data_IF_896412663697
#
_entry.id   IF_896412663697
#
_cell.length_a   1.000
_cell.length_b   1.000
_cell.length_c   1.000
_cell.angle_alpha   90.00
_cell.angle_beta   90.00
_cell.angle_gamma   90.00
#
_symmetry.space_group_name_H-M   'P 1'
#
loop_
_entity.id
_entity.type
_entity.pdbx_description
1 polymer ?
#
# COMPACT_ATOMS: atom_id res chain seq x y z
N UNK A 1 26.49 -26.32 -1.92
CA UNK A 1 26.79 -24.88 -1.20
C UNK A 1 27.59 -25.74 -0.49
N UNK A 2 28.38 -24.15 0.13
CA UNK A 2 30.04 -24.55 1.11
C UNK A 2 29.68 -23.77 2.10
N UNK A 3 30.46 -23.61 3.28
CA UNK A 3 29.95 -23.54 4.29
C UNK A 3 31.37 -23.48 5.17
N UNK A 4 31.53 -22.13 5.79
CA UNK A 4 33.26 -22.03 6.34
C UNK A 4 32.89 -21.84 7.95
N UNK A 5 33.90 -22.12 9.04
CA UNK A 5 33.71 -21.44 10.44
C UNK A 5 34.71 -19.93 10.19
N UNK A 6 33.98 -18.91 11.08
CA UNK A 6 35.29 -17.71 10.95
C UNK A 6 34.92 -17.68 12.52
N UNK A 7 35.83 -17.33 13.60
CA UNK A 7 35.54 -17.39 14.77
C UNK A 7 34.39 -18.73 15.23
N UNK A 8 34.11 -17.53 16.37
CA UNK A 8 32.76 -18.43 16.91
C UNK A 8 31.19 -18.97 16.19
N UNK A 9 31.51 -18.47 14.49
CA UNK A 9 30.65 -18.29 13.75
C UNK A 9 30.54 -19.52 12.55
N UNK A 10 29.88 -20.36 12.31
CA UNK A 10 29.41 -20.74 11.13
C UNK A 10 29.01 -19.67 9.71
N UNK A 11 29.78 -19.63 9.04
CA UNK A 11 29.26 -18.51 8.29
C UNK A 11 28.79 -19.77 6.21
N UNK A 12 27.58 -19.14 6.15
CA UNK A 12 27.46 -20.35 5.24
C UNK A 12 26.87 -18.99 3.62
N UNK A 13 27.63 -19.06 2.65
CA UNK A 13 27.17 -18.54 1.65
C UNK A 13 25.60 -19.22 0.71
N UNK A 14 24.57 -18.58 0.82
CA UNK A 14 23.62 -19.20 0.63
C UNK A 14 23.31 -18.82 -1.41
N UNK A 15 23.74 -17.49 -1.56
CA UNK A 15 23.47 -17.07 -2.83
C UNK A 15 24.48 -17.95 -4.09
N UNK A 16 24.24 -18.21 -4.80
CA UNK A 16 25.18 -18.76 -6.59
C UNK A 16 25.54 -16.66 -6.89
N UNK A 17 24.87 -15.93 -6.76
CA UNK A 17 25.45 -15.13 -7.88
C UNK A 17 25.84 -13.50 -7.12
N UNK A 18 25.72 -13.90 -5.66
CA UNK A 18 26.60 -13.08 -4.52
C UNK A 18 26.85 -13.50 -3.18
N UNK A 19 28.53 -13.73 -3.35
CA UNK A 19 29.44 -14.46 -2.24
C UNK A 19 29.72 -13.82 -0.81
N UNK A 20 28.52 -12.60 -0.70
CA UNK A 20 28.98 -11.78 0.36
C UNK A 20 27.29 -12.28 0.90
N UNK A 21 26.24 -12.57 0.17
CA UNK A 21 25.10 -13.16 0.77
C UNK A 21 25.23 -14.38 1.85
N UNK A 22 25.75 -14.29 2.88
CA UNK A 22 26.11 -15.44 3.81
C UNK A 22 25.04 -15.17 5.10
N UNK A 23 24.75 -16.76 5.82
CA UNK A 23 23.76 -16.69 6.50
C UNK A 23 25.14 -16.80 7.83
N UNK A 24 24.87 -16.11 9.14
CA UNK A 24 25.91 -16.77 10.01
C UNK A 24 25.32 -16.92 11.44
N UNK A 25 25.95 -18.24 11.37
CA UNK A 25 25.61 -19.04 12.82
C UNK A 25 26.54 -19.25 13.75
N UNK A 26 26.34 -18.15 15.09
CA UNK A 26 26.84 -18.50 15.99
C UNK A 26 26.85 -19.31 16.45
N UNK A 27 27.97 -20.07 17.30
CA UNK A 27 28.22 -21.31 17.55
C UNK A 27 27.99 -20.69 19.63
N UNK A 28 26.87 -21.50 20.07
CA UNK A 28 26.66 -20.67 21.37
C UNK A 28 27.93 -21.07 22.75
N UNK A 29 28.62 -22.30 22.86
CA UNK A 29 29.65 -23.18 23.61
C UNK A 29 31.09 -22.57 23.14
N UNK A 30 32.30 -23.30 23.88
CA UNK A 30 33.39 -22.90 23.55
C UNK A 30 34.46 -24.09 22.63
N UNK A 31 33.19 -24.77 22.08
CA UNK A 31 33.31 -26.33 21.42
C UNK A 31 33.84 -25.66 19.64
N UNK A 32 33.26 -24.49 19.16
CA UNK A 32 33.77 -23.92 18.17
C UNK A 32 35.11 -23.94 17.87
N UNK A 33 36.13 -23.67 18.54
CA UNK A 33 37.63 -23.40 18.56
C UNK A 33 38.07 -25.07 17.79
N UNK A 34 37.20 -25.60 17.68
CA UNK A 34 37.34 -27.14 16.83
C UNK A 34 37.38 -27.27 15.28
N UNK A 35 36.62 -25.82 15.07
CA UNK A 35 36.05 -25.69 13.74
C UNK A 35 36.75 -24.60 12.79
N UNK A 36 37.39 -23.58 13.39
CA UNK A 36 37.47 -22.13 13.25
C UNK A 36 38.54 -22.35 12.07
N UNK A 37 38.64 -21.60 10.92
CA UNK A 37 38.92 -22.08 9.39
C UNK A 37 38.58 -23.22 8.58
N UNK A 38 37.85 -23.76 9.16
CA UNK A 38 37.58 -24.59 7.96
C UNK A 38 36.33 -24.73 6.62
N UNK A 39 36.69 -24.79 5.91
CA UNK A 39 35.84 -24.62 4.72
C UNK A 39 35.40 -25.78 4.04
N UNK A 40 33.67 -26.01 4.10
CA UNK A 40 33.16 -26.39 4.20
C UNK A 40 32.76 -27.18 2.34
N UNK A 41 33.08 -27.71 1.32
CA UNK A 41 33.00 -27.14 -0.01
C UNK A 41 32.59 -28.79 -0.33
N UNK A 42 32.23 -30.05 0.43
CA UNK A 42 32.22 -31.10 0.13
C UNK A 42 32.50 -32.07 1.41
N UNK A 43 32.40 -33.12 1.80
CA UNK A 43 32.19 -34.29 2.85
C UNK A 43 33.24 -33.76 3.81
N UNK A 44 32.91 -33.23 5.20
CA UNK A 44 33.44 -34.22 6.46
C UNK A 44 34.12 -35.09 6.26
N UNK A 45 35.98 -35.09 6.58
CA UNK A 45 36.79 -36.15 7.23
C UNK A 45 37.93 -35.41 7.06
N UNK A 46 38.72 -35.04 7.53
CA UNK A 46 39.36 -36.72 9.06
C UNK A 46 39.45 -36.20 10.44
N UNK A 47 39.66 -37.07 11.01
CA UNK A 47 40.59 -38.10 11.86
C UNK A 47 39.59 -39.07 13.24
N UNK A 48 40.50 -39.50 12.64
CA UNK A 48 40.58 -40.97 13.87
C UNK A 48 39.99 -42.44 13.88
N UNK A 49 40.31 -43.53 14.07
CA UNK A 49 39.97 -44.55 13.85
C UNK A 49 38.63 -44.84 15.22
N UNK A 50 37.49 -44.70 15.59
CA UNK A 50 36.79 -45.35 16.49
C UNK A 50 35.46 -44.24 17.13
N UNK A 51 34.31 -44.56 16.07
CA UNK A 51 33.09 -43.70 16.86
C UNK A 51 32.56 -42.62 15.58
N UNK A 52 31.73 -42.92 14.48
CA UNK A 52 31.63 -41.85 13.11
C UNK A 52 30.01 -41.86 13.97
N UNK A 53 29.64 -40.90 13.62
CA UNK A 53 28.20 -40.51 13.13
C UNK A 53 28.25 -38.79 12.70
N UNK A 54 28.43 -38.39 11.76
CA UNK A 54 27.65 -37.22 10.84
C UNK A 54 27.48 -37.80 9.63
N UNK A 55 26.32 -38.18 9.50
CA UNK A 55 25.33 -39.11 8.51
C UNK A 55 24.93 -37.89 7.56
N UNK A 56 25.26 -38.05 6.06
CA UNK A 56 24.57 -37.85 5.10
C UNK A 56 23.69 -38.94 4.85
N UNK A 57 22.22 -38.32 5.10
CA UNK A 57 21.28 -39.54 4.84
C UNK A 57 21.19 -39.78 3.47
N UNK A 58 21.32 -40.76 2.98
CA UNK A 58 21.60 -40.89 1.36
C UNK A 58 20.52 -42.24 0.88
N UNK A 59 20.01 -42.86 1.67
CA UNK A 59 18.73 -43.61 1.36
C UNK A 59 17.76 -44.11 2.34
N UNK A 60 16.38 -44.36 1.36
CA UNK A 60 15.54 -44.43 1.90
C UNK A 60 15.27 -45.44 2.54
N UNK A 61 15.50 -45.31 4.19
CA UNK A 61 14.74 -46.78 5.00
C UNK A 61 15.20 -46.37 6.18
N UNK A 62 15.78 -45.28 6.78
CA UNK A 62 15.27 -44.56 7.84
C UNK A 62 14.71 -43.39 8.45
N UNK A 63 13.23 -43.62 7.88
CA UNK A 63 12.42 -43.24 8.59
C UNK A 63 12.16 -43.62 9.90
N UNK A 64 12.34 -42.41 10.76
CA UNK A 64 12.43 -42.09 12.01
C UNK A 64 14.12 -42.18 12.30
N UNK A 65 14.77 -41.46 12.51
CA UNK A 65 16.06 -40.97 13.45
C UNK A 65 16.34 -41.24 14.68
N UNK A 66 16.54 -42.70 14.68
CA UNK A 66 16.89 -43.37 15.99
C UNK A 66 18.39 -42.88 15.97
N UNK A 67 18.81 -41.83 16.05
CA UNK A 67 19.64 -41.08 16.12
C UNK A 67 19.61 -40.56 17.69
N UNK A 68 20.33 -41.18 18.61
CA UNK A 68 20.06 -40.44 19.81
C UNK A 68 20.61 -38.63 20.02
N UNK A 69 19.35 -38.19 20.64
CA UNK A 69 19.45 -36.95 20.50
C UNK A 69 20.92 -36.54 21.27
N UNK A 70 21.40 -35.23 20.09
CA UNK A 70 23.25 -34.75 20.18
C UNK A 70 23.21 -34.27 22.23
N UNK A 71 24.36 -34.47 22.49
CA UNK A 71 24.65 -34.23 24.02
C UNK A 71 24.70 -32.11 23.63
N UNK A 72 24.87 -31.76 22.49
CA UNK A 72 25.42 -30.78 22.52
C UNK A 72 25.02 -30.17 21.37
N UNK A 73 24.27 -29.22 20.84
CA UNK A 73 23.98 -28.11 19.86
C UNK A 73 24.92 -28.37 18.32
N UNK A 74 23.88 -29.41 17.46
CA UNK A 74 24.50 -29.77 16.25
C UNK A 74 23.85 -29.10 14.93
N UNK A 75 25.08 -28.94 14.12
CA UNK A 75 24.52 -29.02 12.48
C UNK A 75 24.29 -30.18 11.34
N UNK A 76 23.29 -30.16 10.63
CA UNK A 76 22.93 -31.10 10.41
C UNK A 76 22.73 -31.24 8.64
N UNK A 77 24.13 -32.08 7.85
CA UNK A 77 24.00 -31.44 5.96
C UNK A 77 23.06 -33.02 5.73
N UNK A 78 22.00 -32.30 5.01
CA UNK A 78 21.08 -33.36 4.01
C UNK A 78 21.39 -33.20 2.75
N UNK A 79 20.92 -34.22 1.96
CA UNK A 79 21.30 -34.44 0.39
C UNK A 79 20.35 -35.45 0.11
N UNK A 80 19.10 -35.41 -0.11
CA UNK A 80 18.16 -36.32 -1.00
C UNK A 80 18.14 -35.96 -2.76
N UNK A 81 18.29 -37.45 -3.09
CA UNK A 81 17.77 -37.31 -4.56
C UNK A 81 16.40 -38.23 -5.14
N UNK A 82 16.23 -39.02 -4.06
CA UNK A 82 15.10 -39.30 -4.66
C UNK A 82 13.99 -38.92 -3.51
N UNK A 83 12.48 -38.89 -4.11
CA UNK A 83 11.27 -38.24 -3.48
C UNK A 83 10.75 -39.62 -2.76
N UNK A 84 11.09 -40.77 -3.12
CA UNK A 84 10.48 -41.71 -2.34
C UNK A 84 10.34 -41.59 -0.64
N UNK A 85 11.83 -40.98 -0.12
CA UNK A 85 11.21 -40.09 1.45
C UNK A 85 12.19 -39.33 1.82
N UNK A 86 11.58 -37.92 1.68
CA UNK A 86 12.47 -36.60 2.36
C UNK A 86 11.94 -35.99 3.34
N UNK A 87 11.35 -36.48 4.58
CA UNK A 87 11.39 -35.92 5.86
C UNK A 87 12.31 -35.61 6.63
N UNK A 88 12.65 -34.98 7.12
CA UNK A 88 13.39 -34.60 8.18
C UNK A 88 12.66 -34.45 9.61
N UNK A 89 12.65 -34.71 10.77
CA UNK A 89 11.86 -34.42 11.86
C UNK A 89 12.46 -34.42 13.00
N UNK A 90 12.64 -33.27 13.47
CA UNK A 90 13.55 -32.54 14.50
C UNK A 90 12.41 -32.19 15.88
N UNK A 91 11.40 -32.36 16.00
CA UNK A 91 10.98 -32.12 16.76
C UNK A 91 11.24 -32.35 18.42
N UNK A 92 12.18 -33.26 18.69
CA UNK A 92 12.88 -33.47 19.86
C UNK A 92 14.14 -34.17 19.75
N UNK A 93 15.03 -33.31 19.09
CA UNK A 93 16.35 -33.49 18.74
C UNK A 93 16.93 -31.83 19.05
N UNK A 94 18.27 -32.11 19.82
CA UNK A 94 18.61 -30.93 20.27
C UNK A 94 19.88 -30.49 18.73
N UNK A 95 19.04 -30.02 17.62
CA UNK A 95 19.32 -29.43 15.95
C UNK A 95 19.65 -28.14 16.35
N UNK A 96 20.44 -27.26 16.05
CA UNK A 96 20.32 -25.85 16.13
C UNK A 96 20.59 -25.42 14.55
N UNK A 97 21.13 -26.05 13.69
CA UNK A 97 21.11 -25.88 12.11
C UNK A 97 20.75 -27.17 11.15
N UNK A 98 20.48 -26.69 10.12
CA UNK A 98 20.25 -27.32 9.14
C UNK A 98 20.54 -27.13 7.24
N UNK A 99 21.73 -27.68 7.15
CA UNK A 99 21.71 -27.08 5.26
C UNK A 99 21.62 -28.28 4.70
N UNK A 100 20.65 -28.16 3.87
CA UNK A 100 20.15 -29.15 3.04
C UNK A 100 20.49 -28.50 1.27
N UNK A 101 21.31 -30.02 1.02
CA UNK A 101 21.48 -29.51 -0.35
C UNK A 101 20.71 -30.49 -1.69
N UNK A 102 19.62 -30.90 -1.13
CA UNK A 102 18.33 -31.84 -1.65
C UNK A 102 18.54 -31.15 -3.03
N UNK A 103 18.28 -31.84 -4.40
CA UNK A 103 18.00 -31.45 -5.52
C UNK A 103 16.51 -32.09 -5.84
N UNK A 104 15.75 -32.56 -4.68
CA UNK A 104 14.59 -32.66 -4.32
C UNK A 104 14.00 -32.07 -3.51
N UNK A 105 11.90 -31.91 -3.28
CA UNK A 105 11.54 -31.22 -2.82
C UNK A 105 11.52 -32.34 -1.02
N UNK A 106 11.99 -31.54 0.23
CA UNK A 106 12.24 -32.39 1.27
C UNK A 106 11.10 -31.64 2.18
N UNK A 107 10.51 -32.69 3.19
CA UNK A 107 10.02 -31.79 4.51
C UNK A 107 10.57 -31.72 5.48
N UNK A 108 10.30 -30.78 6.79
CA UNK A 108 11.02 -30.50 7.58
C UNK A 108 10.30 -30.10 8.76
N UNK A 109 10.32 -30.98 9.88
CA UNK A 109 9.33 -30.68 10.84
C UNK A 109 10.65 -30.22 12.37
N UNK A 110 10.72 -28.68 12.04
CA UNK A 110 11.56 -28.20 13.36
C UNK A 110 11.65 -28.99 14.62
N UNK A 111 12.20 -28.50 15.68
CA UNK A 111 12.48 -28.45 16.87
C UNK A 111 12.47 -27.41 17.55
N UNK A 112 11.63 -27.14 19.38
CA UNK A 112 11.70 -26.33 19.90
C UNK A 112 12.44 -25.57 20.40
N UNK A 113 13.53 -25.42 20.15
CA UNK A 113 15.36 -25.00 20.25
C UNK A 113 15.15 -23.51 19.70
N UNK A 114 15.36 -22.82 20.92
CA UNK A 114 15.48 -21.46 20.35
C UNK A 114 16.52 -21.23 19.46
N UNK A 115 16.57 -20.23 18.25
CA UNK A 115 17.46 -19.73 17.31
C UNK A 115 17.96 -20.73 16.13
N UNK A 116 16.52 -21.60 15.95
CA UNK A 116 17.05 -22.64 14.46
C UNK A 116 17.34 -21.67 13.31
N UNK A 117 18.34 -22.55 12.83
CA UNK A 117 19.24 -21.70 11.27
C UNK A 117 19.10 -23.01 10.18
N UNK A 118 18.07 -22.58 9.42
CA UNK A 118 17.77 -23.93 8.26
C UNK A 118 18.39 -22.81 7.15
N UNK A 119 19.20 -23.87 5.82
CA UNK A 119 19.41 -23.36 4.78
C UNK A 119 18.67 -24.48 3.74
N UNK A 120 17.94 -23.72 2.58
CA UNK A 120 16.97 -24.89 1.64
C UNK A 120 18.13 -24.93 0.26
N UNK A 121 18.65 -25.72 -0.70
CA UNK A 121 19.03 -25.57 -1.92
C UNK A 121 17.61 -25.25 -3.18
N UNK A 122 17.80 -25.52 -4.07
CA UNK A 122 16.90 -25.73 -5.15
C UNK A 122 15.72 -26.13 -5.15
N UNK A 123 15.78 -27.18 -4.43
CA UNK A 123 14.68 -28.53 -5.13
C UNK A 123 13.65 -28.38 -4.05
N UNK A 124 13.64 -27.06 -3.09
CA UNK A 124 12.22 -27.31 -2.61
C UNK A 124 12.00 -27.60 -1.44
N UNK A 125 11.18 -26.96 -0.62
CA UNK A 125 11.15 -27.44 0.69
C UNK A 125 9.87 -27.17 1.84
N UNK A 126 8.95 -27.75 2.35
CA UNK A 126 8.09 -27.61 2.99
C UNK A 126 8.36 -27.95 4.73
N UNK A 127 8.59 -26.65 5.17
CA UNK A 127 8.95 -26.28 6.58
C UNK A 127 7.46 -26.12 7.71
N UNK A 128 7.95 -26.96 8.48
CA UNK A 128 6.71 -26.49 9.75
C UNK A 128 7.83 -25.92 10.89
N UNK A 129 7.89 -24.41 11.15
CA UNK A 129 8.44 -23.84 11.93
C UNK A 129 7.70 -23.82 13.51
N UNK A 130 8.01 -24.57 14.02
CA UNK A 130 7.11 -24.51 15.70
C UNK A 130 8.11 -24.51 16.53
N UNK A 131 7.98 -23.91 17.33
CA UNK A 131 8.54 -23.54 19.03
C UNK A 131 9.63 -22.49 19.49
N UNK A 132 9.97 -22.02 18.79
CA UNK A 132 11.11 -21.14 18.98
C UNK A 132 11.38 -19.99 17.61
N UNK A 133 12.03 -18.90 18.19
CA UNK A 133 12.39 -18.04 16.77
C UNK A 133 13.58 -18.74 16.19
N UNK A 134 13.47 -18.37 15.45
CA UNK A 134 15.16 -19.11 13.85
C UNK A 134 14.89 -18.23 12.96
N UNK A 135 15.90 -18.65 11.81
CA UNK A 135 15.70 -18.26 10.09
C UNK A 135 15.93 -19.18 9.31
N UNK A 136 15.44 -19.07 8.39
CA UNK A 136 15.03 -20.13 7.36
C UNK A 136 15.86 -18.88 6.00
N UNK A 137 17.08 -19.68 5.18
CA UNK A 137 16.69 -19.37 4.23
C UNK A 137 16.46 -20.28 3.02
N UNK A 138 16.31 -19.95 1.51
CA UNK A 138 15.47 -20.94 0.33
C UNK A 138 16.56 -19.81 -0.54
N UNK A 139 17.04 -20.78 -0.99
CA UNK A 139 18.08 -20.29 -2.47
C UNK A 139 17.53 -21.12 -3.42
N UNK A 140 16.04 -21.32 -3.81
CA UNK A 140 15.22 -21.50 -4.83
C UNK A 140 14.35 -22.47 -4.36
N UNK A 141 13.58 -22.81 -5.39
CA UNK A 141 12.71 -24.14 -5.64
C UNK A 141 11.03 -23.52 -5.23
N UNK A 142 10.21 -24.37 -5.59
CA UNK A 142 8.58 -23.95 -4.44
C UNK A 142 9.09 -24.54 -3.01
N UNK A 143 8.55 -23.38 -1.99
CA UNK A 143 8.81 -23.79 -0.67
C UNK A 143 7.40 -23.48 -0.51
N UNK A 144 6.78 -24.28 1.01
CA UNK A 144 5.98 -24.33 1.80
C UNK A 144 5.94 -24.13 3.16
N UNK A 145 5.76 -22.76 3.83
CA UNK A 145 5.96 -22.52 5.20
C UNK A 145 5.42 -22.51 5.89
N UNK A 146 5.17 -23.49 7.49
CA UNK A 146 4.12 -23.02 8.44
C UNK A 146 4.75 -22.85 9.58
N UNK A 147 4.33 -21.80 9.86
CA UNK A 147 4.62 -21.28 11.31
C UNK A 147 3.49 -21.45 12.51
N UNK A 148 4.19 -21.62 13.40
CA UNK A 148 3.30 -22.26 14.72
C UNK A 148 2.51 -21.32 15.15
N UNK A 149 1.86 -21.09 15.52
CA UNK A 149 0.13 -20.03 16.03
C UNK A 149 0.35 -20.30 17.77
N UNK A 150 0.76 -20.56 18.28
CA UNK A 150 1.36 -20.53 19.67
C UNK A 150 3.00 -19.91 20.51
N UNK A 151 2.73 -18.87 20.83
CA UNK A 151 4.15 -18.75 21.64
C UNK A 151 4.26 -17.30 20.50
N UNK A 152 5.44 -16.19 21.06
CA UNK A 152 5.84 -14.76 20.72
C UNK A 152 6.99 -15.03 20.01
N UNK A 153 7.16 -15.83 18.50
CA UNK A 153 8.03 -16.81 18.48
C UNK A 153 8.22 -16.01 16.89
N UNK A 154 9.31 -15.49 16.77
CA UNK A 154 9.18 -14.39 15.46
C UNK A 154 10.61 -15.36 14.71
N UNK A 155 10.10 -15.42 13.36
CA UNK A 155 11.06 -16.03 12.31
C UNK A 155 11.82 -15.37 11.17
N UNK A 156 12.78 -15.03 10.91
CA UNK A 156 13.73 -14.57 9.56
C UNK A 156 13.01 -15.38 8.41
N UNK A 157 12.60 -15.21 7.90
CA UNK A 157 12.16 -16.33 6.41
C UNK A 157 13.05 -15.42 4.79
N UNK A 158 13.61 -15.74 4.15
CA UNK A 158 14.36 -15.10 3.11
C UNK A 158 14.43 -16.53 1.41
N UNK A 159 13.69 -15.85 0.94
CA UNK A 159 13.59 -16.26 -0.54
C UNK A 159 14.60 -16.15 -1.63
N UNK A 160 15.18 -16.63 -2.56
CA UNK A 160 15.83 -16.26 -3.15
C UNK A 160 15.38 -16.71 -5.06
N UNK A 161 13.87 -17.35 -4.54
CA UNK A 161 13.69 -17.99 -5.95
C UNK A 161 12.29 -19.09 -5.91
N UNK A 162 11.68 -18.94 -6.84
CA UNK A 162 10.50 -20.34 -6.62
C UNK A 162 8.73 -19.45 -6.41
N UNK A 163 8.14 -19.95 -6.59
CA UNK A 163 6.95 -19.97 -6.17
C UNK A 163 6.34 -20.43 -4.74
N UNK A 164 6.49 -19.14 -3.46
CA UNK A 164 6.68 -19.69 -2.22
C UNK A 164 5.28 -19.48 -1.62
N UNK A 165 4.59 -20.76 -1.04
CA UNK A 165 3.61 -20.65 0.11
C UNK A 165 4.04 -20.22 1.28
N UNK A 166 3.61 -19.08 2.18
CA UNK A 166 4.43 -18.88 3.44
C UNK A 166 2.71 -18.34 4.37
N UNK A 167 2.85 -19.18 5.53
CA UNK A 167 1.82 -18.87 6.49
C UNK A 167 2.89 -18.37 7.40
N UNK A 168 3.32 -17.54 8.05
CA UNK A 168 4.42 -16.78 9.11
C UNK A 168 4.38 -17.50 10.94
N UNK A 169 2.71 -17.50 10.83
CA UNK A 169 2.32 -17.73 12.49
C UNK A 169 2.34 -16.81 13.16
N UNK A 170 2.50 -16.84 14.64
CA UNK A 170 2.08 -16.28 15.56
C UNK A 170 3.99 -15.46 16.03
N UNK A 171 4.31 -14.31 15.98
CA UNK A 171 5.25 -13.49 16.08
C UNK A 171 5.28 -12.18 15.62
N UNK A 172 6.60 -11.64 15.78
CA UNK A 172 7.08 -10.83 14.50
C UNK A 172 8.07 -10.98 13.65
N UNK A 173 7.36 -11.58 12.79
CA UNK A 173 7.97 -12.24 11.67
C UNK A 173 8.31 -11.29 10.72
N UNK A 174 9.78 -12.07 9.73
CA UNK A 174 10.00 -11.10 8.78
C UNK A 174 10.68 -11.94 7.80
N UNK A 175 9.74 -11.31 6.47
CA UNK A 175 10.24 -12.26 5.53
C UNK A 175 10.61 -11.30 4.68
N UNK A 176 11.46 -11.94 3.67
CA UNK A 176 11.98 -11.53 2.50
C UNK A 176 11.82 -12.06 1.32
N UNK A 177 10.85 -11.10 0.11
CA UNK A 177 10.64 -12.56 -0.90
C UNK A 177 11.42 -12.26 -2.09
N UNK A 178 11.06 -12.99 -2.85
CA UNK A 178 12.21 -12.96 -4.14
C UNK A 178 10.65 -12.91 -5.73
N UNK A 179 11.78 -12.43 -6.83
CA UNK A 179 11.28 -11.78 -7.97
C UNK A 179 10.26 -12.80 -8.09
N UNK A 180 9.82 -13.91 -8.06
CA UNK A 180 8.83 -14.59 -8.51
C UNK A 180 7.29 -14.82 -8.17
N UNK A 181 6.52 -15.04 -8.34
CA UNK A 181 4.86 -14.70 -7.67
C UNK A 181 4.77 -15.50 -6.16
N UNK A 182 4.80 -15.17 -5.33
CA UNK A 182 4.36 -15.66 -4.08
C UNK A 182 3.20 -15.60 -3.25
N UNK A 183 2.57 -16.00 -2.13
CA UNK A 183 1.18 -16.53 -2.03
C UNK A 183 1.90 -16.32 -0.11
N UNK A 184 1.70 -14.86 0.24
CA UNK A 184 2.06 -14.51 2.14
C UNK A 184 0.95 -14.35 2.73
N UNK A 185 0.73 -14.86 4.09
CA UNK A 185 -0.31 -14.96 5.55
C UNK A 185 0.73 -14.92 6.52
N UNK A 186 0.93 -13.53 6.85
CA UNK A 186 1.87 -13.05 8.25
C UNK A 186 1.53 -13.70 9.16
N UNK A 187 0.24 -13.68 9.73
CA UNK A 187 -0.74 -13.84 10.69
C UNK A 187 -0.77 -13.11 11.94
N UNK A 188 -0.06 -13.43 13.46
CA UNK A 188 -0.30 -12.28 14.39
C UNK A 188 0.75 -11.83 14.83
N UNK A 189 1.05 -11.05 14.88
CA UNK A 189 2.09 -9.84 15.33
C UNK A 189 2.21 -8.63 14.61
N UNK A 190 3.79 -7.97 14.51
CA UNK A 190 3.91 -7.12 14.28
C UNK A 190 5.46 -7.47 13.01
N UNK A 191 4.77 -7.76 11.37
CA UNK A 191 5.66 -8.72 10.34
C UNK A 191 5.72 -7.51 9.91
N UNK A 192 6.82 -7.75 9.13
CA UNK A 192 7.84 -7.11 8.27
C UNK A 192 8.11 -7.46 7.15
N UNK A 193 7.38 -7.34 5.75
CA UNK A 193 7.44 -7.73 4.67
C UNK A 193 8.36 -7.02 3.60
N UNK A 194 9.66 -7.73 3.12
CA UNK A 194 10.17 -7.11 1.68
C UNK A 194 10.28 -8.20 0.69
N UNK A 195 8.78 -7.73 0.01
CA UNK A 195 8.44 -8.29 -1.15
C UNK A 195 8.75 -7.69 -2.46
N UNK A 196 9.09 -8.90 -3.51
CA UNK A 196 9.73 -8.46 -4.74
C UNK A 196 8.51 -9.50 -5.58
N UNK A 197 8.27 -8.87 -7.08
CA UNK A 197 7.79 -9.90 -7.92
C UNK A 197 6.24 -8.92 -7.71
N UNK A 198 5.74 -10.45 -8.24
CA UNK A 198 3.76 -10.07 -7.95
C UNK A 198 3.64 -11.28 -7.12
N UNK A 199 3.28 -10.55 -5.84
CA UNK A 199 3.12 -11.21 -4.43
C UNK A 199 1.62 -10.73 -4.27
N UNK A 200 0.89 -11.47 -3.56
CA UNK A 200 -0.44 -11.67 -2.73
C UNK A 200 0.11 -11.70 -1.61
N UNK A 201 -0.35 -10.94 -0.11
CA UNK A 201 0.04 -10.53 0.71
C UNK A 201 -1.58 -10.16 1.97
N UNK A 202 -1.77 -11.16 2.92
CA UNK A 202 -2.75 -10.86 3.67
C UNK A 202 -2.26 -10.26 5.14
N UNK A 203 -2.29 -9.84 5.88
CA UNK A 203 -1.18 -9.19 7.08
C UNK A 203 -2.12 -9.82 8.09
N UNK A 204 -3.09 -10.42 8.20
CA UNK A 204 -3.93 -10.68 9.17
C UNK A 204 -4.22 -9.95 10.49
N UNK A 205 -3.50 -10.69 11.67
CA UNK A 205 -3.53 -9.07 12.95
C UNK A 205 -2.24 -8.85 13.60
N UNK A 206 -2.67 -7.64 14.19
CA UNK A 206 -1.29 -6.69 14.46
C UNK A 206 -1.01 -6.16 13.58
N UNK A 207 0.00 -5.14 13.81
CA UNK A 207 0.76 -4.16 12.92
C UNK A 207 1.95 -4.29 11.74
N UNK A 208 1.53 -4.63 10.66
CA UNK A 208 2.20 -5.12 9.87
C UNK A 208 2.90 -4.13 8.78
N UNK A 209 4.13 -3.73 8.65
CA UNK A 209 4.67 -3.07 7.50
C UNK A 209 5.39 -4.13 6.32
N UNK A 210 4.50 -3.78 4.91
CA UNK A 210 5.01 -4.22 3.67
C UNK A 210 6.02 -3.40 2.68
N UNK A 211 7.17 -3.73 2.42
CA UNK A 211 7.89 -2.84 1.75
C UNK A 211 7.67 -3.93 0.39
N UNK A 212 7.34 -3.35 -0.61
CA UNK A 212 6.70 -3.99 -2.17
C UNK A 212 7.49 -3.47 -3.36
N UNK A 213 8.32 -4.23 -4.00
CA UNK A 213 9.08 -3.78 -4.94
C UNK A 213 8.41 -4.56 -6.21
N UNK A 214 7.80 -3.83 -6.75
CA UNK A 214 6.86 -4.45 -8.10
C UNK A 214 5.70 -4.39 -7.99
N UNK A 215 5.01 -5.55 -8.25
CA UNK A 215 3.26 -5.97 -8.14
C UNK A 215 2.91 -6.32 -6.60
N UNK A 216 2.42 -5.84 -6.02
CA UNK A 216 1.54 -6.49 -4.78
C UNK A 216 0.19 -6.63 -4.41
N UNK A 217 -0.78 -7.66 -4.52
CA UNK A 217 -1.83 -7.36 -4.22
C UNK A 217 -1.74 -7.45 -2.43
N UNK A 218 -2.13 -6.26 -1.61
CA UNK A 218 -2.12 -6.44 -0.38
C UNK A 218 -3.21 -6.59 0.44
N UNK A 219 -4.03 -7.56 1.25
CA UNK A 219 -5.18 -6.81 2.26
C UNK A 219 -4.74 -6.61 3.76
N UNK A 220 -5.56 -5.78 4.26
CA UNK A 220 -5.10 -5.30 5.67
C UNK A 220 -6.30 -6.09 6.31
N UNK A 221 -5.59 -7.09 6.78
CA UNK A 221 -6.81 -7.63 7.77
C UNK A 221 -6.55 -7.32 9.36
N UNK A 222 -4.72 -6.89 8.93
CA UNK A 222 -4.40 -6.82 10.68
C UNK A 222 -5.09 -5.25 11.41
N UNK A 223 -4.51 -4.92 12.37
CA UNK A 223 -5.14 -4.07 13.49
C UNK A 223 -4.03 -2.61 12.91
N UNK A 224 -3.34 -2.43 12.50
CA UNK A 224 -2.56 -1.47 11.41
C UNK A 224 -2.03 -1.78 10.26
N UNK A 225 -1.93 -1.58 8.99
CA UNK A 225 -0.75 -1.82 7.80
C UNK A 225 -0.12 -0.39 7.33
N UNK A 226 0.99 -0.44 7.13
CA UNK A 226 2.06 0.49 6.88
C UNK A 226 2.42 -0.30 5.29
N UNK A 227 2.01 0.35 3.80
CA UNK A 227 2.33 -0.36 2.92
C UNK A 227 3.32 0.83 1.98
N UNK A 228 3.83 0.55 1.29
CA UNK A 228 5.03 1.07 0.94
C UNK A 228 5.11 0.57 -0.48
N UNK A 229 5.54 1.74 -1.27
CA UNK A 229 5.75 0.67 -2.61
C UNK A 229 6.86 1.63 -3.00
N UNK A 230 8.20 0.36 -3.34
CA UNK A 230 9.56 1.21 -3.34
C UNK A 230 9.57 0.37 -4.88
N UNK A 231 10.82 1.11 -5.23
CA UNK A 231 11.50 0.70 -6.49
C UNK A 231 12.88 0.67 -6.79
N UNK A 232 13.25 -0.65 -7.45
CA UNK A 232 14.65 -0.96 -7.42
C UNK A 232 15.02 -1.28 -8.94
N UNK A 233 15.87 -0.23 -9.64
CA UNK A 233 16.47 -0.36 -10.94
C UNK A 233 15.47 0.25 -11.84
N UNK A 234 14.73 -0.29 -13.01
CA UNK A 234 13.65 -0.28 -13.85
C UNK A 234 12.59 -0.91 -13.67
N UNK A 235 12.30 -1.82 -12.34
CA UNK A 235 10.65 -2.63 -11.41
C UNK A 235 10.59 -1.42 -11.38
N UNK A 236 9.22 -0.77 -11.87
CA UNK A 236 8.16 0.20 -11.36
C UNK A 236 6.61 -0.92 -10.92
N UNK A 237 6.55 -0.44 -9.36
CA UNK A 237 5.92 -1.67 -8.86
C UNK A 237 4.33 -0.94 -8.94
N UNK A 238 3.14 -1.76 -9.78
CA UNK A 238 2.04 -1.26 -9.83
C UNK A 238 1.08 -2.31 -8.76
N UNK A 239 0.71 -1.68 -7.59
CA UNK A 239 -0.01 -2.25 -5.98
C UNK A 239 -1.69 -2.21 -6.22
N UNK A 240 -2.16 -2.97 -5.79
CA UNK A 240 -3.22 -2.63 -5.35
C UNK A 240 -3.37 -3.30 -3.63
N UNK A 241 -4.00 -2.14 -3.16
CA UNK A 241 -4.22 -2.35 -1.66
C UNK A 241 -5.73 -2.32 -1.01
N UNK A 242 -6.11 -3.43 -0.40
CA UNK A 242 -7.55 -3.86 0.20
C UNK A 242 -7.60 -3.11 1.65
N UNK A 243 -7.63 -1.97 2.02
CA UNK A 243 -7.95 -2.44 3.63
C UNK A 243 -9.34 -2.97 4.48
N UNK A 244 -9.30 -3.07 5.71
CA UNK A 244 -10.19 -3.52 6.26
C UNK A 244 -10.56 -3.01 7.29
N UNK A 245 -10.69 -3.56 8.69
CA UNK A 245 -11.19 -2.71 10.05
C UNK A 245 -9.82 -2.32 10.59
N UNK A 246 -8.67 -2.32 10.24
CA UNK A 246 -7.80 -1.64 10.89
C UNK A 246 -7.23 -0.30 10.08
N UNK A 247 -6.19 0.02 10.79
CA UNK A 247 -5.62 1.80 10.11
C UNK A 247 -4.78 1.00 9.35
N UNK A 248 -4.83 1.85 7.53
CA UNK A 248 -4.47 1.62 6.51
C UNK A 248 -3.55 3.06 6.15
N UNK A 249 -2.30 2.77 6.06
CA UNK A 249 -0.89 3.48 5.60
C UNK A 249 -0.70 3.66 4.18
N UNK A 250 -0.88 4.06 3.52
CA UNK A 250 -0.15 3.92 1.73
C UNK A 250 1.12 5.33 1.17
N UNK A 251 1.86 4.60 0.91
CA UNK A 251 3.05 5.30 0.07
C UNK A 251 3.15 4.61 -1.05
N UNK A 252 2.44 5.40 -2.14
CA UNK A 252 2.58 5.03 -3.59
C UNK A 252 3.77 4.94 -4.26
N UNK A 253 5.01 5.28 -3.79
CA UNK A 253 6.23 5.37 -4.23
C UNK A 253 6.10 5.99 -6.02
N UNK A 254 6.72 5.47 -7.24
CA UNK A 254 6.50 5.71 -8.34
C UNK A 254 5.59 4.83 -9.65
N UNK A 255 5.23 3.67 -8.78
CA UNK A 255 3.78 3.09 -9.92
C UNK A 255 2.82 3.40 -9.41
N UNK A 256 2.07 2.91 -10.31
CA UNK A 256 0.56 2.95 -10.33
C UNK A 256 0.10 2.61 -8.93
N UNK A 257 -1.37 3.17 -8.59
CA UNK A 257 -1.65 2.67 -7.10
C UNK A 257 -3.09 2.69 -7.10
N UNK A 258 -3.30 1.42 -6.81
CA UNK A 258 -5.11 1.30 -6.21
C UNK A 258 -5.04 1.48 -5.00
N UNK A 259 -5.99 1.90 -4.41
CA UNK A 259 -6.29 1.68 -3.43
C UNK A 259 -7.86 1.88 -2.66
N UNK A 260 -8.54 0.89 -1.87
CA UNK A 260 -9.47 0.87 -1.18
C UNK A 260 -9.56 0.86 0.19
N UNK A 261 -9.90 1.66 0.83
CA UNK A 261 -9.79 1.68 1.80
C UNK A 261 -10.52 1.12 2.77
N UNK A 262 -11.15 1.31 4.37
CA UNK A 262 -11.61 0.13 5.39
C UNK A 262 -12.48 1.05 5.84
N UNK A 263 -13.26 0.54 6.88
CA UNK A 263 -13.49 0.93 8.37
C UNK A 263 -13.18 1.95 9.13
N UNK A 264 -11.21 2.14 9.10
CA UNK A 264 -10.63 2.33 10.17
C UNK A 264 -10.99 4.06 9.53
N UNK A 265 -10.93 4.90 11.19
CA UNK A 265 -10.54 6.53 10.95
C UNK A 265 -9.15 6.60 10.96
N UNK A 266 -8.93 7.99 10.08
CA UNK A 266 -7.61 8.36 10.31
C UNK A 266 -6.50 7.33 8.91
N UNK A 267 -7.25 6.76 8.30
CA UNK A 267 -6.54 6.12 6.81
C UNK A 267 -5.91 7.55 6.32
N UNK A 268 -4.58 7.06 6.08
CA UNK A 268 -3.55 7.86 4.89
C UNK A 268 -3.16 7.09 3.73
N UNK A 269 -3.65 7.85 2.51
CA UNK A 269 -3.56 7.39 1.10
C UNK A 269 -2.44 8.40 0.51
N UNK A 270 -1.63 7.84 -0.17
CA UNK A 270 -0.89 9.29 -1.44
C UNK A 270 -0.76 7.90 -2.45
N UNK A 271 -0.78 8.39 -3.03
CA UNK A 271 -0.77 7.92 -4.77
C UNK A 271 0.65 7.38 -4.98
N UNK A 272 1.10 6.50 -6.47
CA UNK A 272 2.04 6.84 -6.76
C UNK A 272 2.76 7.76 -7.88
N UNK A 273 4.00 8.42 -8.00
CA UNK A 273 3.84 9.09 -9.32
C UNK A 273 3.97 8.11 -10.85
N UNK A 274 3.14 7.14 -10.72
CA UNK A 274 2.70 6.45 -12.03
C UNK A 274 2.02 7.25 -12.55
N UNK A 275 1.10 6.91 -13.81
CA UNK A 275 0.38 7.74 -14.83
C UNK A 275 -0.93 7.81 -13.80
N UNK A 276 -1.26 6.80 -13.80
CA UNK A 276 -2.74 6.38 -12.76
C UNK A 276 -3.03 6.23 -11.71
N UNK A 277 -3.47 7.00 -10.61
CA UNK A 277 -3.88 5.67 -9.69
C UNK A 277 -5.37 6.19 -8.85
N UNK A 278 -5.86 5.83 -8.45
CA UNK A 278 -7.23 5.28 -8.14
C UNK A 278 -7.23 5.10 -6.27
N UNK A 279 -7.74 6.05 -5.58
CA UNK A 279 -7.23 6.06 -4.30
C UNK A 279 -9.07 6.17 -3.75
N UNK A 280 -9.84 5.33 -2.72
CA UNK A 280 -10.91 5.48 -2.40
C UNK A 280 -10.86 5.60 -0.45
N UNK A 281 -11.57 6.43 0.23
CA UNK A 281 -11.48 6.28 1.36
C UNK A 281 -11.91 5.49 2.16
N UNK A 282 -12.77 4.28 1.79
CA UNK A 282 -13.77 3.82 2.26
C UNK A 282 -15.05 4.24 3.27
N UNK A 283 -14.93 3.99 4.40
CA UNK A 283 -16.12 4.25 5.49
C UNK A 283 -15.96 5.26 6.23
N UNK A 284 -14.48 4.87 6.78
CA UNK A 284 -13.94 5.96 7.72
C UNK A 284 -13.25 7.08 7.40
N UNK A 285 -13.19 8.25 8.18
CA UNK A 285 -12.27 9.21 7.68
C UNK A 285 -10.84 9.18 7.29
N UNK A 286 -10.49 9.70 6.15
CA UNK A 286 -9.10 9.42 5.35
C UNK A 286 -8.74 10.66 4.69
N UNK A 287 -7.52 10.55 4.75
CA UNK A 287 -6.55 11.80 4.08
C UNK A 287 -6.08 10.83 2.86
N UNK A 288 -6.56 11.20 1.76
CA UNK A 288 -6.17 10.93 0.64
C UNK A 288 -5.43 11.94 -0.54
N UNK A 289 -4.10 11.76 -1.00
CA UNK A 289 -3.38 12.35 -1.88
C UNK A 289 -3.00 12.03 -3.21
N UNK A 290 -3.56 12.56 -4.40
CA UNK A 290 -2.75 12.29 -5.68
C UNK A 290 -1.57 12.25 -6.02
N UNK A 291 -0.68 11.67 -6.50
CA UNK A 291 0.60 11.90 -6.90
C UNK A 291 1.30 11.71 -8.16
N UNK A 292 -0.26 11.08 -9.34
CA UNK A 292 0.20 10.69 -11.07
C UNK A 292 -0.54 11.41 -11.52
N UNK A 293 0.01 11.19 -12.92
CA UNK A 293 -0.98 12.47 -13.76
C UNK A 293 -2.34 12.07 -13.83
N UNK A 294 -2.71 10.97 -13.48
CA UNK A 294 -4.16 11.19 -13.84
C UNK A 294 -5.19 10.72 -12.03
N UNK A 295 -5.85 11.01 -11.38
CA UNK A 295 -6.02 10.64 -10.14
C UNK A 295 -7.77 10.45 -10.11
N UNK A 296 -7.88 9.14 -9.73
CA UNK A 296 -9.31 9.08 -9.18
C UNK A 296 -9.61 9.37 -8.09
N UNK A 297 -9.46 10.30 -7.39
CA UNK A 297 -9.49 10.02 -5.69
C UNK A 297 -11.26 10.33 -4.90
N UNK A 298 -11.68 9.48 -4.03
CA UNK A 298 -13.32 9.44 -3.39
C UNK A 298 -12.97 9.24 -1.82
N UNK A 299 -13.50 9.91 -1.13
CA UNK A 299 -13.87 9.61 0.11
C UNK A 299 -14.67 8.90 0.39
N UNK A 300 -15.31 8.12 -0.52
CA UNK A 300 -15.92 6.66 -0.17
C UNK A 300 -17.36 6.74 -0.03
N UNK A 301 -17.69 6.13 0.92
CA UNK A 301 -19.82 6.49 1.69
C UNK A 301 -19.87 6.98 2.88
N UNK A 302 -18.83 6.95 3.52
CA UNK A 302 -18.96 8.22 5.07
C UNK A 302 -17.39 8.11 5.63
N UNK A 303 -17.56 9.23 6.90
CA UNK A 303 -16.39 9.38 7.02
C UNK A 303 -16.26 11.29 6.44
N UNK A 304 -15.40 11.57 7.46
CA UNK A 304 -14.96 13.16 7.09
C UNK A 304 -14.06 12.90 6.25
N UNK A 305 -13.74 13.49 5.39
CA UNK A 305 -12.26 13.18 4.66
C UNK A 305 -11.52 14.30 4.23
N UNK A 306 -9.91 14.40 3.87
CA UNK A 306 -9.65 15.30 3.35
C UNK A 306 -8.83 14.68 1.84
N UNK A 307 -9.43 15.18 0.80
CA UNK A 307 -9.04 14.84 -0.53
C UNK A 307 -8.18 15.99 -0.98
N UNK A 308 -6.81 15.69 -1.47
CA UNK A 308 -5.43 16.61 -2.28
C UNK A 308 -5.53 15.98 -3.49
N UNK A 309 -5.60 16.70 -4.73
CA UNK A 309 -5.05 16.48 -5.67
C UNK A 309 -3.49 16.19 -5.86
N UNK A 310 -3.01 15.83 -6.56
CA UNK A 310 -1.53 16.46 -7.66
C UNK A 310 -1.20 17.81 -7.87
N UNK A 311 -0.15 18.21 -8.36
CA UNK A 311 0.48 19.35 -8.15
C UNK A 311 0.28 19.55 -9.72
N UNK A 312 0.23 18.30 -10.70
CA UNK A 312 -0.05 18.70 -11.92
C UNK A 312 -0.94 17.34 -12.63
N UNK A 313 -1.12 17.64 -14.01
CA UNK A 313 -1.83 16.52 -14.22
C UNK A 313 -3.75 17.45 -14.16
N UNK A 314 -4.23 15.49 -14.36
CA UNK A 314 -6.03 15.50 -14.06
C UNK A 314 -6.23 14.67 -12.90
N UNK A 315 -6.93 15.21 -11.98
CA UNK A 315 -7.50 14.51 -11.06
C UNK A 315 -9.40 14.99 -10.78
N UNK A 316 -9.77 13.70 -10.52
CA UNK A 316 -10.87 13.43 -10.39
C UNK A 316 -11.74 13.15 -9.16
N UNK A 317 -11.82 13.96 -8.41
CA UNK A 317 -12.18 14.21 -6.88
C UNK A 317 -14.00 13.93 -6.58
N UNK A 318 -14.13 12.62 -5.72
CA UNK A 318 -15.63 12.73 -5.83
C UNK A 318 -15.55 12.56 -3.29
N UNK A 319 -16.54 13.57 -3.40
CA UNK A 319 -16.83 13.54 -2.09
C UNK A 319 -17.79 12.63 -1.32
N UNK A 320 -18.28 12.38 -0.23
CA UNK A 320 -19.32 11.36 0.00
C UNK A 320 -20.77 12.40 0.75
N UNK A 321 -22.01 11.75 0.28
CA UNK A 321 -23.29 12.26 0.57
C UNK A 321 -23.60 12.24 2.62
N UNK A 322 -23.05 11.96 2.93
CA UNK A 322 -23.01 11.55 4.67
C UNK A 322 -22.55 13.02 5.71
N UNK A 323 -21.10 13.26 4.89
CA UNK A 323 -20.21 13.75 5.64
C UNK A 323 -19.34 15.46 5.41
N UNK A 324 -18.99 15.93 5.87
CA UNK A 324 -18.05 17.20 5.62
C UNK A 324 -16.97 17.13 4.95
N UNK A 325 -16.37 17.12 3.74
CA UNK A 325 -15.06 16.53 3.33
C UNK A 325 -14.22 17.95 2.56
N UNK A 326 -13.42 17.93 3.10
CA UNK A 326 -12.19 19.27 2.84
C UNK A 326 -11.94 18.39 1.27
N UNK A 327 -11.86 19.37 0.13
CA UNK A 327 -11.46 19.04 -1.37
C UNK A 327 -10.92 20.23 -2.05
N UNK A 328 -9.16 19.45 -1.88
CA UNK A 328 -8.60 20.57 -2.38
C UNK A 328 -8.07 20.64 -4.14
N UNK A 329 -8.74 21.02 -4.76
CA UNK A 329 -8.16 21.05 -6.30
C UNK A 329 -6.97 20.99 -6.64
N UNK A 330 -6.04 21.91 -5.86
CA UNK A 330 -4.41 21.86 -5.89
C UNK A 330 -3.64 21.96 -5.50
N UNK A 331 -2.58 21.07 -5.03
CA UNK A 331 -1.28 21.57 -4.09
C UNK A 331 -0.66 22.96 -4.62
N UNK A 332 -0.32 23.44 -3.32
CA UNK A 332 0.36 24.84 -3.76
C UNK A 332 1.81 24.82 -4.54
N UNK A 333 1.23 25.83 -5.04
CA UNK A 333 2.30 26.15 -6.53
C UNK A 333 2.18 25.21 -7.61
N UNK A 334 0.77 24.38 -7.81
CA UNK A 334 0.46 23.41 -8.99
C UNK A 334 0.44 24.29 -10.33
N UNK A 335 1.32 23.48 -11.45
CA UNK A 335 0.84 24.24 -12.35
C UNK A 335 0.74 23.29 -13.87
N UNK A 336 -0.20 23.53 -14.73
CA UNK A 336 -1.05 22.88 -15.33
C UNK A 336 -1.65 21.92 -15.28
N UNK A 337 -2.63 22.21 -13.53
CA UNK A 337 -3.36 21.06 -12.94
C UNK A 337 -4.66 21.51 -13.62
N UNK A 338 -5.63 20.12 -13.77
CA UNK A 338 -6.68 20.46 -14.17
C UNK A 338 -7.76 19.22 -13.27
N UNK A 339 -8.84 20.03 -12.58
CA UNK A 339 -9.41 19.20 -11.24
C UNK A 339 -10.79 19.19 -11.08
N UNK A 340 -11.49 18.05 -11.56
CA UNK A 340 -12.63 18.07 -11.38
C UNK A 340 -13.67 17.55 -10.21
N UNK A 341 -14.27 18.27 -9.17
CA UNK A 341 -14.42 17.89 -8.01
C UNK A 341 -16.31 18.03 -7.85
N UNK A 342 -16.47 16.46 -7.95
CA UNK A 342 -17.85 16.74 -7.52
C UNK A 342 -18.29 16.01 -6.21
N UNK A 343 -18.46 17.08 -5.12
CA UNK A 343 -18.88 16.52 -3.57
C UNK A 343 -19.48 15.70 -2.96
N UNK A 344 -20.73 15.40 -4.32
CA UNK A 344 -21.88 14.60 -4.10
C UNK A 344 -22.68 15.24 -2.79
N UNK A 345 -24.09 15.94 -2.31
CA UNK A 345 -25.20 15.76 -1.08
C UNK A 345 -24.83 16.27 0.05
N UNK A 346 -23.09 16.36 0.34
CA UNK A 346 -22.48 16.90 1.78
C UNK A 346 -22.45 18.17 1.54
N UNK A 347 -22.24 18.48 3.01
CA UNK A 347 -21.57 19.66 2.90
C UNK A 347 -20.00 20.01 2.92
N UNK A 348 -19.26 20.43 1.74
CA UNK A 348 -18.16 20.09 1.37
C UNK A 348 -17.38 21.88 1.51
N UNK A 349 -16.00 21.64 2.22
CA UNK A 349 -14.93 23.06 2.08
C UNK A 349 -14.19 22.60 0.58
N UNK A 350 -14.54 23.27 -0.43
CA UNK A 350 -13.73 23.06 -2.08
C UNK A 350 -12.40 24.10 -2.15
N UNK A 351 -11.34 24.14 -2.07
CA UNK A 351 -10.32 25.18 -2.29
C UNK A 351 -10.06 24.88 -3.78
N UNK A 352 -10.08 25.75 -5.19
CA UNK A 352 -10.03 25.63 -6.89
C UNK A 352 -7.88 25.34 -6.65
N UNK A 353 -7.44 25.69 -5.81
CA UNK A 353 -5.86 25.68 -5.83
C UNK A 353 -5.63 27.24 -6.10
N UNK A 354 -4.12 27.33 -5.95
CA UNK A 354 -3.50 28.42 -6.27
C UNK A 354 -2.03 28.88 -7.09
N UNK A 355 -2.66 28.06 -8.15
CA UNK A 355 -1.26 27.40 -9.11
C UNK A 355 -2.04 28.49 -10.41
N UNK A 356 -1.57 29.87 -10.88
CA UNK A 356 -1.89 30.54 -12.27
C UNK A 356 -2.24 30.21 -13.44
N UNK A 357 -2.09 29.02 -13.71
CA UNK A 357 -2.23 28.56 -14.47
C UNK A 357 -3.26 26.71 -14.45
N UNK A 358 -3.33 26.51 -13.02
CA UNK A 358 -4.68 25.80 -12.49
C UNK A 358 -6.32 26.11 -12.89
N UNK A 359 -7.03 24.78 -13.30
CA UNK A 359 -8.26 24.59 -13.63
C UNK A 359 -8.70 23.91 -12.86
N UNK A 360 -9.66 24.02 -11.62
CA UNK A 360 -11.03 23.71 -11.34
C UNK A 360 -12.18 23.92 -11.66
N UNK A 361 -13.17 22.64 -12.54
CA UNK A 361 -14.45 22.38 -12.53
C UNK A 361 -14.93 22.00 -11.34
N UNK A 362 -15.68 22.72 -10.60
CA UNK A 362 -16.71 22.24 -9.29
C UNK A 362 -18.46 21.93 -9.64
N UNK A 363 -18.68 20.57 -10.09
CA UNK A 363 -20.18 20.27 -9.55
C UNK A 363 -20.86 19.93 -8.69
N UNK A 364 -21.71 20.58 -8.02
CA UNK A 364 -22.19 20.94 -6.92
C UNK A 364 -23.68 20.04 -6.58
N UNK A 365 -23.98 19.50 -7.94
CA UNK A 365 -25.08 18.65 -7.77
C UNK A 365 -26.17 19.24 -6.86
N UNK A 366 -26.57 18.33 -5.33
CA UNK A 366 -27.31 18.64 -4.58
C UNK A 366 -26.92 18.78 -3.14
N UNK A 367 -25.98 19.26 -3.48
CA UNK A 367 -24.75 19.62 -1.99
C UNK A 367 -24.59 21.10 -1.99
N UNK A 368 -24.52 21.29 -0.06
CA UNK A 368 -24.36 23.19 0.05
C UNK A 368 -22.99 23.18 0.55
N UNK A 369 -22.40 23.84 -0.29
CA UNK A 369 -20.96 23.99 -0.42
C UNK A 369 -20.00 25.20 -0.04
N UNK A 370 -19.10 25.20 0.76
CA UNK A 370 -18.29 26.33 0.41
C UNK A 370 -17.15 26.39 -0.56
N UNK A 371 -17.20 27.08 -1.06
CA UNK A 371 -16.24 27.04 -2.43
C UNK A 371 -15.26 28.75 -2.75
N UNK A 372 -13.80 28.23 -2.45
CA UNK A 372 -12.90 29.15 -2.88
C UNK A 372 -12.30 29.27 -4.00
N UNK A 373 -12.14 30.23 -4.57
CA UNK A 373 -11.67 30.87 -5.88
C UNK A 373 -10.23 30.16 -5.83
N UNK A 374 -10.08 29.64 -7.29
CA UNK A 374 -8.80 29.30 -7.85
C UNK A 374 -8.03 30.54 -8.29
N UNK A 375 -6.56 30.25 -8.11
CA UNK A 375 -5.90 31.41 -8.37
C UNK A 375 -5.62 31.33 -10.07
N UNK A 376 -5.74 29.94 -10.66
CA UNK A 376 -6.27 30.31 -12.13
C UNK A 376 -8.11 30.27 -12.65
N UNK A 377 -7.88 29.31 -13.50
CA UNK A 377 -9.74 29.36 -13.52
C UNK A 377 -10.85 28.24 -13.20
N UNK A 378 -11.77 28.82 -12.68
CA UNK A 378 -12.62 28.29 -11.87
C UNK A 378 -14.06 28.09 -12.58
N UNK A 379 -14.46 27.16 -12.68
CA UNK A 379 -15.79 26.50 -13.13
C UNK A 379 -16.68 26.03 -11.87
N UNK A 380 -18.27 26.77 -11.75
CA UNK A 380 -18.75 26.05 -10.56
C UNK A 380 -19.93 25.77 -11.52
N UNK A 381 -20.10 24.52 -11.43
CA UNK A 381 -21.91 24.30 -12.36
C UNK A 381 -22.83 24.00 -11.06
N UNK A 382 -23.54 25.30 -10.75
CA UNK A 382 -24.48 25.23 -9.82
C UNK A 382 -25.53 23.73 -10.16
N UNK A 383 -26.01 23.21 -8.82
CA UNK A 383 -27.31 22.59 -9.01
C UNK A 383 -28.39 23.16 -8.19
N UNK A 384 -28.69 21.88 -7.28
CA UNK A 384 -30.23 22.21 -6.35
C UNK A 384 -29.85 22.73 -4.75
N UNK A 385 -28.49 22.71 -4.40
CA UNK A 385 -28.22 23.27 -3.28
C UNK A 385 -27.75 24.60 -3.34
N UNK A 386 -27.69 25.07 -1.59
CA UNK A 386 -27.33 26.17 -1.36
C UNK A 386 -25.59 26.57 -1.65
N UNK A 387 -24.80 26.95 -2.00
CA UNK A 387 -23.63 27.02 -2.39
C UNK A 387 -23.00 28.41 -2.64
N UNK A 388 -21.72 28.56 -1.55
CA UNK A 388 -21.49 29.83 -1.27
C UNK A 388 -19.90 29.86 -1.91
N UNK A 389 -19.70 30.88 -2.75
CA UNK A 389 -18.21 31.06 -3.46
C UNK A 389 -17.67 32.69 -3.34
N UNK A 390 -16.61 32.13 -2.74
CA UNK A 390 -15.41 33.48 -2.60
C UNK A 390 -14.44 33.36 -3.76
N UNK A 391 -14.87 34.33 -4.19
CA UNK A 391 -14.38 34.17 -5.63
C UNK A 391 -13.20 35.11 -5.74
N UNK A 392 -11.81 34.41 -5.63
CA UNK A 392 -10.62 34.51 -5.81
C UNK A 392 -9.70 34.55 -7.16
N UNK A 393 -10.66 34.28 -8.20
CA UNK A 393 -10.30 33.56 -9.06
C UNK A 393 -9.42 34.31 -10.78
N UNK A 394 -8.57 33.95 -11.26
CA UNK A 394 -8.26 34.56 -12.65
C UNK A 394 -9.38 35.00 -13.46
N UNK A 395 -10.43 34.09 -13.48
CA UNK A 395 -11.43 33.94 -14.35
C UNK A 395 -12.52 32.83 -13.78
N UNK A 396 -13.88 33.04 -13.80
CA UNK A 396 -14.79 32.32 -13.01
C UNK A 396 -15.89 32.41 -14.01
N UNK A 397 -16.32 30.82 -14.21
CA UNK A 397 -17.74 30.87 -15.10
C UNK A 397 -18.61 30.13 -13.95
N UNK A 398 -19.92 31.05 -13.87
CA UNK A 398 -20.80 29.75 -13.13
C UNK A 398 -21.75 29.44 -13.95
N UNK A 399 -22.04 28.17 -13.90
CA UNK A 399 -22.42 27.51 -14.70
C UNK A 399 -24.12 27.02 -14.29
N UNK A 400 -25.38 27.12 -15.17
CA UNK A 400 -26.39 26.68 -14.89
C UNK A 400 -26.67 25.89 -15.96
N UNK A 401 -27.35 24.93 -15.65
CA UNK A 401 -28.24 23.93 -16.32
C UNK A 401 -29.89 23.77 -16.05
N UNK A 402 -30.40 24.00 -17.02
CA UNK A 402 -31.77 23.91 -17.08
C UNK A 402 -32.75 22.47 -16.26
N UNK A 403 -32.91 22.53 -15.51
CA UNK A 403 -33.77 21.00 -14.73
C UNK A 403 -32.98 20.41 -13.37
N UNK A 404 -31.27 21.18 -13.79
CA UNK A 404 -30.57 20.52 -12.39
C UNK A 404 -29.73 21.72 -11.61
N UNK A 405 -30.59 22.79 -11.99
CA UNK A 405 -30.25 23.80 -10.94
C UNK A 405 -31.44 24.44 -10.22
N UNK A 406 -31.59 25.08 -9.26
CA UNK A 406 -32.78 24.91 -8.26
C UNK A 406 -32.44 25.93 -6.92
N UNK A 407 -31.42 25.79 -6.43
CA UNK A 407 -30.82 26.21 -5.31
C UNK A 407 -30.65 27.86 -5.31
N UNK A 408 -29.78 28.29 -4.28
CA UNK A 408 -29.00 29.38 -3.98
C UNK A 408 -27.88 29.39 -3.97
N UNK A 409 -27.19 30.51 -4.67
CA UNK A 409 -26.04 30.61 -4.93
C UNK A 409 -25.48 32.08 -4.70
N UNK A 410 -24.63 32.20 -3.32
CA UNK A 410 -24.22 33.65 -2.82
C UNK A 410 -22.57 33.45 -3.67
N UNK A 411 -22.23 34.69 -4.22
CA UNK A 411 -21.29 34.81 -4.66
C UNK A 411 -20.27 36.00 -3.67
N UNK A 412 -19.41 36.04 -3.16
CA UNK A 412 -18.30 37.09 -2.79
C UNK A 412 -17.55 37.52 -3.37
N UNK A 413 -16.97 38.52 -3.45
CA UNK A 413 -16.01 38.79 -4.65
C UNK A 413 -16.10 39.18 -6.32
N UNK A 414 -17.21 39.04 -6.41
CA UNK A 414 -17.60 39.24 -7.61
C UNK A 414 -17.06 39.86 -8.60
N UNK A 415 -16.19 40.00 -9.75
CA UNK A 415 -15.71 41.03 -10.69
C UNK A 415 -16.18 40.95 -11.85
N UNK A 416 -17.23 41.77 -12.30
CA UNK A 416 -17.41 41.41 -13.63
C UNK A 416 -16.97 41.59 -15.23
N UNK A 417 -15.01 41.96 -14.52
CA UNK A 417 -14.22 41.61 -15.80
C UNK A 417 -13.72 40.30 -16.24
N UNK A 418 -13.74 39.66 -14.90
CA UNK A 418 -13.00 37.98 -15.25
C UNK A 418 -14.14 36.95 -14.42
N UNK A 419 -15.81 37.61 -14.47
CA UNK A 419 -16.68 36.48 -14.01
C UNK A 419 -17.64 36.30 -14.91
N UNK A 420 -18.16 35.26 -15.35
CA UNK A 420 -19.12 35.37 -16.30
C UNK A 420 -20.51 34.08 -15.97
N UNK A 421 -21.74 34.30 -16.49
CA UNK A 421 -22.54 33.42 -15.92
C UNK A 421 -22.85 32.39 -17.10
N UNK A 422 -23.24 30.94 -17.56
CA UNK A 422 -23.55 30.55 -18.44
C UNK A 422 -24.61 29.53 -18.28
N UNK A 423 -25.90 29.57 -19.42
CA UNK A 423 -26.82 29.08 -19.08
C UNK A 423 -27.52 28.06 -20.30
N UNK A 424 -27.34 27.05 -19.88
CA UNK A 424 -27.55 25.37 -20.76
C UNK A 424 -29.17 25.21 -20.74
N UNK A 425 -29.57 25.16 -21.50
CA UNK A 425 -30.78 24.42 -21.98
C UNK A 425 -32.12 25.31 -21.09
N UNK A 426 -31.79 26.73 -21.34
CA UNK A 426 -32.92 27.74 -21.28
C UNK A 426 -32.93 28.06 -22.16
N UNK A 427 -34.23 28.53 -22.03
CA UNK A 427 -35.28 29.62 -23.22
C UNK A 427 -34.14 30.66 -23.80
N UNK A 428 -34.50 31.10 -24.60
CA UNK A 428 -34.32 32.36 -25.52
C UNK A 428 -34.64 33.42 -24.50
N UNK A 429 -33.55 34.47 -24.49
CA UNK A 429 -33.97 35.33 -23.62
C UNK A 429 -34.19 35.74 -22.02
N UNK A 430 -33.83 34.28 -21.30
CA UNK A 430 -33.59 34.24 -20.33
C UNK A 430 -32.55 34.90 -19.12
N UNK A 431 -31.53 35.26 -20.09
CA UNK A 431 -30.15 35.82 -19.89
C UNK A 431 -30.63 37.84 -19.89
N UNK A 432 -31.59 38.04 -20.53
CA UNK A 432 -32.43 39.17 -20.50
C UNK A 432 -33.25 39.45 -19.17
N UNK A 433 -33.66 38.41 -19.29
CA UNK A 433 -35.49 38.44 -17.94
C UNK A 433 -34.22 38.77 -16.64
N UNK A 434 -33.05 37.77 -16.47
CA UNK A 434 -32.20 37.90 -14.93
C UNK A 434 -31.40 39.23 -14.72
N UNK A 435 -31.49 39.87 -15.79
CA UNK A 435 -31.45 41.54 -15.93
C UNK A 435 -31.95 42.56 -15.35
N UNK A 436 -32.88 42.27 -15.97
CA UNK A 436 -34.35 42.92 -15.61
C UNK A 436 -34.76 42.97 -14.42
N UNK A 437 -34.53 41.49 -14.22
CA UNK A 437 -35.20 40.78 -12.72
C UNK A 437 -34.41 41.55 -11.06
N UNK A 438 -33.27 41.99 -11.79
CA UNK A 438 -32.10 41.90 -10.32
C UNK A 438 -31.89 43.55 -10.21
N UNK A 439 -32.09 43.48 -8.61
CA UNK A 439 -32.05 44.00 -7.71
C UNK A 439 -31.13 44.20 -6.62
N UNK A 440 -31.08 45.64 -6.55
CA UNK A 440 -29.72 45.71 -5.75
C UNK A 440 -30.43 46.07 -4.10
N UNK A 441 -30.33 45.35 -3.20
CA UNK A 441 -30.93 45.89 -1.62
C UNK A 441 -29.32 45.46 -0.85
N UNK A 442 -29.68 45.84 0.31
CA UNK A 442 -28.70 45.70 1.65
C UNK A 442 -26.87 45.43 0.99
N UNK A 443 -26.90 46.38 0.04
CA UNK A 443 -25.68 46.20 -0.71
C UNK A 443 -24.90 45.29 -1.41
N UNK A 444 -25.72 44.42 -1.77
CA UNK A 444 -25.52 42.73 -2.53
C UNK A 444 -27.21 43.53 -4.00
N UNK A 445 -26.27 42.84 -5.56
CA UNK A 445 -26.77 42.59 -6.56
C UNK A 445 -28.21 41.31 -6.24
N UNK A 446 -29.07 40.91 -6.71
CA UNK A 446 -30.11 39.54 -6.53
C UNK A 446 -30.61 39.02 -7.88
N UNK A 447 -30.68 38.17 -8.22
CA UNK A 447 -31.60 37.83 -9.85
C UNK A 447 -32.13 36.51 -9.49
N UNK A 448 -32.91 35.77 -9.90
CA UNK A 448 -33.53 34.46 -10.36
C UNK A 448 -33.80 34.35 -11.43
N UNK A 449 -33.87 32.82 -11.34
CA UNK A 449 -33.90 32.31 -12.93
C UNK A 449 -35.11 31.63 -13.35
N UNK A 450 -35.33 30.97 -14.24
CA UNK A 450 -36.51 30.48 -14.28
C UNK A 450 -37.29 29.41 -13.84
N UNK A 451 -36.15 28.67 -13.37
CA UNK A 451 -36.01 27.66 -12.32
C UNK A 451 -36.17 27.78 -10.79
N UNK A 452 -36.27 28.82 -10.54
CA UNK A 452 -36.27 29.55 -9.33
C UNK A 452 -34.51 29.22 -8.63
N UNK A 453 -33.88 29.08 -9.43
CA UNK A 453 -32.28 29.34 -8.84
C UNK A 453 -32.04 30.92 -8.54
N UNK A 454 -31.90 31.00 -7.06
CA UNK A 454 -31.27 32.60 -6.50
C UNK A 454 -30.00 32.67 -6.42
N UNK A 455 -29.57 33.75 -7.21
CA UNK A 455 -28.51 34.41 -7.09
C UNK A 455 -28.13 35.69 -6.06
N UNK A 456 -27.02 35.46 -5.53
CA UNK A 456 -26.77 36.83 -4.79
C UNK A 456 -25.15 37.31 -4.91
N UNK A 457 -24.56 38.49 -5.54
CA UNK A 457 -23.42 38.87 -6.23
C UNK A 457 -23.23 39.92 -4.80
N UNK A 458 -22.76 39.04 -3.36
CA UNK A 458 -22.97 39.63 -2.54
C UNK A 458 -21.36 41.36 -2.22
N UNK A 459 -21.79 42.13 -1.71
CA UNK A 459 -21.37 43.05 -1.61
C UNK A 459 -21.06 43.65 -2.80
N UNK A 460 -21.42 43.27 -4.30
CA UNK A 460 -21.49 43.94 -5.50
C UNK A 460 -22.67 44.58 -5.75
N UNK A 461 -22.77 45.97 -5.75
CA UNK A 461 -23.81 46.77 -6.87
C UNK A 461 -24.16 47.34 -7.37
N UNK A 462 -22.96 46.79 -8.66
CA UNK A 462 -22.89 47.00 -9.83
C UNK A 462 -24.25 46.19 -11.11
N UNK A 463 -24.73 47.26 -11.96
CA UNK A 463 -25.80 46.73 -12.86
C UNK A 463 -25.15 45.51 -13.22
N UNK A 464 -26.23 44.35 -13.11
CA UNK A 464 -25.97 43.09 -14.36
C UNK A 464 -26.54 43.79 -15.64
N UNK A 465 -25.45 43.02 -16.40
CA UNK A 465 -26.00 43.54 -17.90
C UNK A 465 -25.47 42.03 -18.64
N UNK A 466 -25.77 42.37 -20.19
CA UNK A 466 -26.13 41.17 -20.50
C UNK A 466 -24.52 40.80 -21.05
N UNK A 467 -23.53 41.38 -21.26
CA UNK A 467 -22.52 40.77 -21.35
C UNK A 467 -22.00 39.95 -19.86
N UNK A 468 -22.38 40.05 -18.81
CA UNK A 468 -22.27 39.07 -17.88
C UNK A 468 -22.51 37.49 -18.01
N UNK A 469 -23.36 37.64 -19.52
CA UNK A 469 -23.74 36.11 -19.82
C UNK A 469 -22.68 35.88 -20.67
N UNK A 470 -22.44 34.55 -20.98
CA UNK A 470 -22.02 33.84 -22.41
C UNK A 470 -22.64 32.82 -22.98
#
# INVERSE_FOLDING_TARGET
MSAYVDGNNLVIPYSNTNPNDTVVIPFPDTNSANYVGANFAGPIETYAPGIQVSQYITAPSQIALGLANPSAPTALFVQFSDTSQSTLDLTNQNAYAVVNASTVPITLNDSDNALQSIISGVGGMTLYAAGANGAAAFAGGENIVTGGTTGVESWYFDFEGGTNTISAGAGNDTITGSPDTNLMFLGSGNDIVYSEGMDTIVGDTGADTINAVGQALAFNNSASMVFINTNIGSLVGSSTIIGGSGALSVFGGSGEVTVFGGSANNEFMLGGTGNVDALIGGTGSASIFGAGQYNYLASGTTGADTIVSAPSGTSYMFGNPTATDNVFGGQPNAVNATDIVVPVAGVNTIFGGDGSSDTTDVFTAQSSDLIWGDQGVLFVQQGSGTNTVYDSSKFTLFGFVNGQAGGNLDIYDFNPLNAAFTLDGYASGTAANAVSSATVSNGSTTFTLSDNTHVTLEGYTGALTHASFV
#
